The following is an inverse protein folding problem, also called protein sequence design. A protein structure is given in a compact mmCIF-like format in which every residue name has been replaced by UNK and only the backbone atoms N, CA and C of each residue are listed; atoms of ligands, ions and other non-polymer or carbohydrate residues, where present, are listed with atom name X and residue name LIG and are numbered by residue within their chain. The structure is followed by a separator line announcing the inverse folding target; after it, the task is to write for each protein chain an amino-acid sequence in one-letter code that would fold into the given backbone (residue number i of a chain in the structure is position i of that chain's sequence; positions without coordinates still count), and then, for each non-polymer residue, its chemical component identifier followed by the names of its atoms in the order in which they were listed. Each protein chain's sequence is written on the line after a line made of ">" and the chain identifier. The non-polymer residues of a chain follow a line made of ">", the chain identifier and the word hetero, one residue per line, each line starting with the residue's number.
data_IF_761466830389
#
_entry.id   IF_761466830389
#
_cell.length_a   1.000
_cell.length_b   1.000
_cell.length_c   1.000
_cell.angle_alpha   90.00
_cell.angle_beta   90.00
_cell.angle_gamma   90.00
#
_symmetry.space_group_name_H-M   'P 1'
#
loop_
_entity.id
_entity.type
_entity.pdbx_description
1 polymer ?
#
# COMPACT_ATOMS: atom_id res chain seq x y z
N UNK A 1 11.43 -1.13 8.74
CA UNK A 1 12.23 -2.17 8.11
C UNK A 1 11.89 -2.44 6.07
N UNK A 2 12.98 -2.06 5.46
CA UNK A 2 13.01 -1.62 4.21
C UNK A 2 13.43 -3.00 3.47
N UNK A 3 12.56 -3.25 2.55
CA UNK A 3 12.77 -5.24 2.21
C UNK A 3 13.78 -4.79 0.98
N UNK A 4 14.96 -5.24 0.17
CA UNK A 4 15.78 -5.34 -1.12
C UNK A 4 15.88 -3.35 -1.09
N UNK A 5 16.16 -3.03 -0.46
CA UNK A 5 16.64 -1.51 -0.34
C UNK A 5 15.56 -0.81 -0.62
N UNK A 6 14.19 -0.85 -0.54
CA UNK A 6 13.63 0.09 -1.15
C UNK A 6 12.96 0.82 0.22
N UNK A 7 13.01 2.27 -0.23
CA UNK A 7 12.90 3.37 0.99
C UNK A 7 11.40 3.27 1.44
N UNK A 8 10.63 3.24 0.94
CA UNK A 8 8.99 3.45 1.07
C UNK A 8 8.36 2.33 1.44
N UNK A 9 8.86 0.84 0.91
CA UNK A 9 8.48 -0.12 1.30
C UNK A 9 8.02 -0.94 2.77
N UNK A 10 7.07 -1.02 3.28
CA UNK A 10 6.82 -1.88 4.32
C UNK A 10 6.62 -0.64 5.47
N UNK A 11 6.49 -1.15 6.71
CA UNK A 11 5.76 0.22 8.03
C UNK A 11 7.26 0.63 8.55
N UNK A 12 6.58 1.86 9.20
CA UNK A 12 7.90 2.16 10.23
C UNK A 12 8.62 3.04 9.45
N UNK A 13 8.49 3.53 7.64
CA UNK A 13 9.52 4.68 7.24
C UNK A 13 9.31 5.80 7.62
N UNK A 14 9.99 6.88 7.51
CA UNK A 14 9.71 8.62 7.65
C UNK A 14 8.71 8.52 6.13
N UNK A 15 7.94 9.53 6.32
CA UNK A 15 6.95 9.91 5.14
C UNK A 15 8.44 10.46 4.06
N UNK A 16 9.36 11.10 4.41
CA UNK A 16 10.66 11.31 3.49
C UNK A 16 12.01 11.13 4.28
N UNK A 17 11.94 9.98 3.16
CA UNK A 17 12.74 9.02 3.20
C UNK A 17 13.60 8.80 2.01
N UNK A 18 13.92 9.81 1.21
CA UNK A 18 14.53 9.93 -0.01
C UNK A 18 14.31 9.91 -0.80
N UNK A 19 14.83 9.95 -2.47
CA UNK A 19 13.97 9.54 -3.64
C UNK A 19 14.11 8.21 -3.59
N UNK A 20 12.94 7.97 -3.84
CA UNK A 20 12.28 6.58 -4.71
C UNK A 20 13.37 5.95 -5.64
N UNK A 21 13.43 4.63 -5.43
CA UNK A 21 14.40 3.70 -6.51
C UNK A 21 13.38 3.12 -7.39
N UNK A 22 12.52 3.10 -7.51
CA UNK A 22 11.85 2.58 -8.47
C UNK A 22 10.44 3.22 -8.60
N UNK A 23 9.70 2.83 -9.66
CA UNK A 23 8.15 3.41 -9.29
C UNK A 23 7.28 1.87 -8.91
N UNK A 24 7.60 1.08 -8.36
CA UNK A 24 7.08 0.29 -6.63
C UNK A 24 7.39 1.18 -5.42
N UNK A 25 8.56 2.03 -5.35
CA UNK A 25 9.01 2.97 -3.57
C UNK A 25 8.00 3.77 -4.36
N UNK A 26 8.03 4.67 -5.34
CA UNK A 26 7.07 5.74 -5.73
C UNK A 26 5.94 6.07 -5.32
N UNK A 27 5.06 4.35 -5.71
CA UNK A 27 3.63 4.00 -5.55
C UNK A 27 3.40 3.73 -3.72
N UNK A 28 4.63 3.15 -3.05
CA UNK A 28 4.49 3.00 -1.52
C UNK A 28 4.49 4.34 -0.98
N UNK A 29 5.61 5.60 -1.36
CA UNK A 29 5.72 6.65 -0.81
C UNK A 29 3.79 7.14 -0.92
N UNK A 30 3.92 7.08 -1.85
CA UNK A 30 2.51 7.99 -2.40
C UNK A 30 0.97 7.41 -1.67
N UNK A 31 1.12 6.13 -1.23
CA UNK A 31 0.85 5.24 -0.07
C UNK A 31 0.58 5.86 0.80
N UNK A 32 1.96 5.71 1.30
CA UNK A 32 2.51 6.43 3.10
C UNK A 32 2.06 7.90 3.32
N UNK A 33 2.19 8.38 2.34
CA UNK A 33 1.44 10.20 2.16
C UNK A 33 0.06 10.10 2.28
N UNK A 34 -0.78 9.40 1.66
CA UNK A 34 -2.18 9.37 1.55
C UNK A 34 -2.92 8.49 3.15
N UNK A 35 -2.36 7.56 3.41
CA UNK A 35 -2.21 7.53 4.81
C UNK A 35 -2.10 8.56 5.51
N UNK A 36 -0.89 9.56 5.91
CA UNK A 36 -0.79 10.53 6.93
C UNK A 36 -2.04 12.12 6.11
N UNK A 37 -2.30 11.39 5.19
CA UNK A 37 -3.88 12.65 4.96
C UNK A 37 -5.00 12.11 5.49
N UNK A 38 -5.14 10.96 5.85
CA UNK A 38 -6.35 10.42 5.83
C UNK A 38 -7.33 11.09 7.15
N UNK A 39 -8.36 11.38 7.12
CA UNK A 39 -8.97 12.09 8.05
C UNK A 39 -9.93 11.31 9.45
N UNK A 40 -10.09 9.93 8.07
CA UNK A 40 -11.64 8.78 8.85
C UNK A 40 -10.71 7.43 8.78
N UNK A 41 -11.77 6.86 8.89
CA UNK A 41 -11.53 5.05 8.40
C UNK A 41 -12.02 5.00 7.14
N UNK A 42 -12.95 5.92 6.60
CA UNK A 42 -12.74 5.84 4.81
C UNK A 42 -12.24 6.64 4.06
N UNK A 43 -11.39 7.32 4.20
CA UNK A 43 -10.45 7.56 4.00
C UNK A 43 -9.10 7.10 3.58
N UNK A 44 -8.79 6.18 4.75
CA UNK A 44 -8.13 4.81 5.08
C UNK A 44 -8.73 3.73 3.89
N UNK A 45 -9.58 3.70 4.14
CA UNK A 45 -10.47 2.27 2.84
C UNK A 45 -10.14 2.85 1.70
N UNK A 46 -10.64 3.82 1.01
CA UNK A 46 -10.20 4.61 -0.09
C UNK A 46 -9.12 4.61 -0.55
N UNK A 47 -7.79 4.96 -0.04
CA UNK A 47 -6.52 4.75 0.09
C UNK A 47 -6.23 3.04 -0.21
N UNK A 48 -6.68 2.40 0.94
CA UNK A 48 -5.96 1.25 0.47
C UNK A 48 -6.73 0.25 -0.88
N UNK A 49 -8.33 0.58 -1.08
CA UNK A 49 -8.25 -0.03 -2.45
C UNK A 49 -7.64 0.58 -3.75
N UNK A 50 -7.46 2.07 -3.72
CA UNK A 50 -7.01 2.81 -4.76
C UNK A 50 -5.32 1.99 -5.20
N UNK A 51 -4.48 1.82 -3.87
CA UNK A 51 -2.96 1.51 -3.86
C UNK A 51 -2.89 -0.26 -4.06
N UNK A 52 -4.33 -0.74 -3.76
CA UNK A 52 -4.13 -2.45 -4.18
C UNK A 52 -4.33 -2.19 -5.80
N UNK A 53 -4.85 -1.23 -6.43
CA UNK A 53 -5.40 -1.37 -7.93
C UNK A 53 -3.61 -0.85 -8.79
N UNK A 54 -3.20 0.21 -7.55
CA UNK A 54 -1.84 0.95 -8.30
C UNK A 54 -0.85 -0.16 -8.77
N UNK A 55 -0.55 -1.17 -7.15
CA UNK A 55 0.57 -1.93 -7.04
C UNK A 55 0.17 -3.32 -7.93
N UNK A 56 -1.10 -3.75 -8.28
CA UNK A 56 -1.32 -4.99 -9.14
C UNK A 56 -0.88 -4.20 -10.85
N UNK A 57 -1.54 -3.06 -11.18
CA UNK A 57 -1.05 -2.39 -12.39
C UNK A 57 0.36 -2.30 -12.49
N UNK A 58 1.23 -2.09 -11.75
CA UNK A 58 2.53 -1.72 -11.50
C UNK A 58 3.23 -3.02 -11.91
N UNK A 59 2.90 -4.18 -11.31
CA UNK A 59 3.35 -5.80 -11.53
C UNK A 59 2.91 -6.00 -12.86
N UNK A 60 1.86 -5.31 -13.57
CA UNK A 60 2.10 -6.54 -14.68
C UNK A 60 2.49 -5.31 -16.24
N UNK A 61 2.68 -3.89 -15.46
CA UNK A 61 3.46 -3.33 -16.57
C UNK A 61 5.06 -3.22 -16.42
N UNK A 62 5.53 -4.03 -15.42
CA UNK A 62 6.65 -4.10 -15.44
C UNK A 62 6.92 -5.53 -15.24
N UNK A 63 6.86 -6.74 -16.11
CA UNK A 63 7.37 -7.97 -16.43
C UNK A 63 8.57 -8.30 -16.26
N UNK A 64 9.53 -7.30 -16.64
CA UNK A 64 10.73 -7.50 -17.31
C UNK A 64 11.82 -7.12 -15.80
N UNK A 65 11.18 -7.08 -14.89
CA UNK A 65 11.63 -6.14 -13.41
C UNK A 65 11.17 -7.37 -12.04
N UNK A 66 11.74 -8.63 -12.33
CA UNK A 66 11.05 -9.52 -11.63
C UNK A 66 10.98 -9.01 -9.77
N UNK A 67 11.54 -8.21 -9.47
CA UNK A 67 11.64 -7.51 -7.68
C UNK A 67 10.69 -6.77 -7.88
N UNK A 68 10.43 -6.10 -8.88
CA UNK A 68 8.97 -5.07 -9.09
C UNK A 68 7.82 -5.73 -9.00
N UNK A 69 8.24 -6.65 -9.54
CA UNK A 69 6.96 -7.64 -10.60
C UNK A 69 6.43 -8.71 -8.79
N UNK A 70 7.33 -8.87 -8.03
CA UNK A 70 7.42 -9.59 -6.95
C UNK A 70 6.50 -8.85 -5.86
N UNK A 71 7.44 -7.86 -5.54
CA UNK A 71 6.60 -6.74 -4.35
C UNK A 71 5.71 -6.01 -4.44
N UNK A 72 5.84 -5.99 -6.08
CA UNK A 72 4.17 -5.11 -6.32
C UNK A 72 2.92 -5.86 -5.79
N UNK A 73 2.98 -7.39 -6.24
CA UNK A 73 1.87 -8.62 -5.77
C UNK A 73 1.81 -8.82 -4.21
N UNK A 74 2.89 -8.60 -3.92
CA UNK A 74 3.11 -8.46 -2.21
C UNK A 74 1.91 -7.32 -1.83
N UNK A 75 2.35 -6.26 -2.54
CA UNK A 75 1.94 -4.91 -1.54
C UNK A 75 0.48 -5.25 -2.42
N UNK A 76 0.10 -5.65 -3.22
CA UNK A 76 -1.11 -5.88 -3.88
C UNK A 76 -2.22 -6.95 -3.03
N UNK A 77 -1.84 -7.57 -2.48
CA UNK A 77 -1.82 -9.13 -2.03
C UNK A 77 -1.94 -8.37 -0.53
N UNK A 78 -1.14 -8.14 0.52
CA UNK A 78 -1.45 -7.37 1.66
C UNK A 78 -2.53 -6.33 1.77
N UNK A 79 -2.53 -5.44 0.90
CA UNK A 79 -3.83 -4.61 0.87
C UNK A 79 -4.97 -4.63 0.62
N UNK A 80 -4.97 -5.56 0.08
CA UNK A 80 -6.32 -6.37 -0.91
C UNK A 80 -7.39 -7.02 0.79
N UNK A 81 -6.17 -8.19 1.35
CA UNK A 81 -6.44 -8.64 2.65
C UNK A 81 -7.13 -7.98 3.37
N UNK A 82 -6.56 -6.95 3.66
CA UNK A 82 -5.99 -5.58 4.54
C UNK A 82 -7.87 -5.21 4.54
N UNK A 83 -8.61 -4.99 3.10
CA UNK A 83 -9.10 -4.25 2.86
C UNK A 83 -10.53 -4.89 3.04
N UNK A 84 -10.30 -6.84 2.77
CA UNK A 84 -11.55 -7.13 2.82
C UNK A 84 -11.96 -7.57 3.69
N UNK A 85 -10.65 -7.40 4.67
CA UNK A 85 -10.88 -8.00 6.58
C UNK A 85 -11.51 -6.26 7.16
N UNK A 86 -11.01 -5.39 6.97
CA UNK A 86 -11.65 -3.83 7.50
C UNK A 86 -12.66 -3.72 6.52
N UNK A 87 -13.03 -4.03 5.72
CA UNK A 87 -14.07 -2.65 5.00
C UNK A 87 -15.54 -3.10 5.58
N UNK A 88 -16.07 -4.17 5.39
CA UNK A 88 -17.55 -4.42 6.59
C UNK A 88 -17.72 -3.46 7.82
N UNK A 89 -16.55 -3.34 8.18
CA UNK A 89 -16.26 -2.83 9.80
C UNK A 89 -16.72 -1.35 9.83
N UNK A 90 -15.94 -1.20 9.01
CA UNK A 90 -15.79 0.41 8.25
C UNK A 90 -17.14 0.93 7.39
N UNK A 91 -17.54 0.48 6.95
CA UNK A 91 -18.73 0.80 5.99
C UNK A 91 -20.16 0.65 7.08
N UNK A 92 -19.71 -0.04 7.80
CA UNK A 92 -21.37 -0.24 8.87
C UNK A 92 -21.28 0.20 10.23
N UNK A 93 -20.22 0.57 10.47
CA UNK A 93 -19.59 1.30 11.71
C UNK A 93 -19.29 0.31 12.96
N UNK A 94 -19.04 -0.61 12.93
CA UNK A 94 -18.72 -1.87 13.90
C UNK A 94 -17.49 -1.95 13.46
N UNK A 95 -16.83 -2.05 15.13
CA UNK A 95 -15.57 -2.01 15.23
C UNK A 95 -14.38 -3.80 14.50
N UNK A 96 -13.76 -3.12 14.48
CA UNK A 96 -12.72 -4.54 13.44
C UNK A 96 -12.64 -5.50 15.01
N UNK A 97 -12.77 -6.56 15.16
CA UNK A 97 -12.80 -7.59 16.41
C UNK A 97 -10.67 -7.90 15.96
N UNK A 98 -10.20 -7.52 14.99
CA UNK A 98 -9.03 -8.03 14.77
C UNK A 98 -8.03 -6.42 14.99
N UNK A 99 -8.58 -5.35 15.18
CA UNK A 99 -7.92 -4.41 15.21
C UNK A 99 -7.34 -4.02 16.68
#
# INVERSE_FOLDING_TARGET
>A
MNPAGYRYLGPGNPLDNGEPINQLDSLAREHDYSYANARDNVDVLESDIEYTGKFALNAIVHPKDPMQELWSWIGALGLGIKTLEEAPFILTGRKNPLA
#
